data_IF_733994632981
#
_entry.id   IF_733994632981
#
_cell.length_a   1.000
_cell.length_b   1.000
_cell.length_c   1.000
_cell.angle_alpha   90.00
_cell.angle_beta   90.00
_cell.angle_gamma   90.00
#
_symmetry.space_group_name_H-M   'P 1'
#
loop_
_entity.id
_entity.type
_entity.pdbx_description
1 polymer ?
#
# COMPACT_ATOMS: atom_id res chain seq x y z
N UNK A 1 -22.20 -6.41 -16.86
CA UNK A 1 -21.90 -4.91 -17.10
C UNK A 1 -20.59 -4.67 -17.31
N UNK A 2 -19.99 -3.85 -17.83
CA UNK A 2 -18.79 -3.23 -17.75
C UNK A 2 -18.67 -2.63 -16.23
N UNK A 3 -17.40 -2.92 -15.71
CA UNK A 3 -17.46 -2.05 -14.51
C UNK A 3 -16.86 -0.75 -14.76
N UNK A 4 -17.46 0.61 -14.06
CA UNK A 4 -17.30 1.98 -13.75
C UNK A 4 -16.05 1.98 -13.48
N UNK A 5 -15.05 2.19 -14.35
CA UNK A 5 -13.35 2.35 -13.29
C UNK A 5 -13.22 3.60 -11.74
N UNK A 6 -14.71 4.69 -11.85
CA UNK A 6 -15.06 4.96 -10.69
C UNK A 6 -15.51 4.50 -9.70
N UNK A 7 -16.21 3.66 -9.36
CA UNK A 7 -16.39 2.90 -9.12
C UNK A 7 -16.03 1.31 -8.03
N UNK A 8 -14.84 0.99 -9.07
CA UNK A 8 -13.98 -0.12 -8.83
C UNK A 8 -13.29 1.15 -7.94
N UNK A 9 -12.64 2.26 -8.23
CA UNK A 9 -11.89 3.57 -7.43
C UNK A 9 -12.07 3.34 -5.79
N UNK A 10 -13.48 3.77 -6.12
CA UNK A 10 -14.12 3.56 -4.53
C UNK A 10 -14.32 2.74 -3.80
N UNK A 11 -14.41 2.04 -4.52
CA UNK A 11 -14.60 0.38 -3.77
C UNK A 11 -13.32 -0.24 -3.55
N UNK A 12 -11.91 -0.05 -3.91
CA UNK A 12 -10.37 -0.48 -3.55
C UNK A 12 -10.19 0.81 -2.81
N UNK A 13 -10.23 1.89 -2.92
CA UNK A 13 -9.77 2.60 -1.61
C UNK A 13 -10.52 2.71 -0.39
N UNK A 14 -12.50 2.15 -0.64
CA UNK A 14 -12.46 1.99 0.82
C UNK A 14 -11.92 0.51 1.53
N UNK A 15 -11.58 -0.45 0.75
CA UNK A 15 -11.42 -1.80 1.57
C UNK A 15 -9.91 -1.42 1.41
N UNK A 16 -9.15 -0.54 1.13
CA UNK A 16 -7.77 -0.53 1.44
C UNK A 16 -7.20 0.02 2.85
N UNK A 17 -8.24 1.55 3.08
CA UNK A 17 -8.75 2.49 4.10
C UNK A 17 -8.70 0.96 5.49
N UNK A 18 -10.20 0.49 4.89
CA UNK A 18 -10.37 -0.32 5.94
C UNK A 18 -9.35 -1.40 6.44
N UNK A 19 -8.68 -1.60 5.90
CA UNK A 19 -7.57 -2.75 5.78
C UNK A 19 -6.61 -2.47 6.75
N UNK A 20 -6.04 -0.81 6.18
CA UNK A 20 -5.07 -0.03 7.09
C UNK A 20 -5.70 0.04 8.19
N UNK A 21 -6.60 0.49 9.02
CA UNK A 21 -7.55 0.83 10.01
C UNK A 21 -7.05 -0.48 10.73
N UNK A 22 -8.01 -1.54 10.24
CA UNK A 22 -8.06 -3.06 11.14
C UNK A 22 -6.55 -3.37 11.21
N UNK A 23 -5.66 -3.28 10.64
CA UNK A 23 -3.81 -3.33 10.78
C UNK A 23 -3.59 -3.13 12.12
N UNK A 24 -3.84 -1.59 12.03
CA UNK A 24 -3.06 -0.82 13.16
C UNK A 24 -3.43 -0.41 13.92
N UNK A 25 -5.51 -0.87 14.06
CA UNK A 25 -5.80 -0.61 15.44
C UNK A 25 -6.37 -1.72 16.04
N UNK A 26 -6.22 -3.01 15.51
CA UNK A 26 -6.42 -4.19 16.06
C UNK A 26 -5.48 -4.62 17.59
N UNK A 27 -4.34 -3.74 17.95
CA UNK A 27 -4.24 -4.28 19.51
C UNK A 27 -4.72 -3.64 20.28
N UNK A 28 -5.82 -2.61 19.78
CA UNK A 28 -6.74 -1.38 20.92
C UNK A 28 -8.13 -2.80 21.25
N UNK A 29 -8.52 -3.45 20.42
CA UNK A 29 -9.96 -4.31 19.99
C UNK A 29 -9.30 -5.99 20.54
N UNK A 30 -8.24 -6.73 19.59
CA UNK A 30 -7.47 -7.50 20.74
C UNK A 30 -6.80 -8.02 21.40
N UNK A 31 -6.86 -8.79 22.37
CA UNK A 31 -5.49 -8.58 23.16
C UNK A 31 -4.97 -9.95 22.79
N UNK A 32 -5.52 -11.18 22.67
CA UNK A 32 -4.82 -12.11 22.20
C UNK A 32 -3.59 -12.01 20.97
N UNK A 33 -2.80 -12.60 21.66
CA UNK A 33 -1.53 -12.81 20.23
C UNK A 33 -2.03 -13.94 19.48
N UNK A 34 -2.24 -14.48 19.52
CA UNK A 34 -2.43 -15.36 18.67
C UNK A 34 -4.06 -14.93 17.42
N UNK A 35 -4.77 -14.12 17.73
CA UNK A 35 -5.95 -13.89 16.78
C UNK A 35 -5.41 -12.68 16.13
N UNK A 36 -4.47 -12.31 17.09
CA UNK A 36 -3.84 -10.72 16.14
C UNK A 36 -3.04 -11.48 14.60
N UNK A 37 -2.65 -11.86 15.08
CA UNK A 37 -1.90 -12.98 13.85
C UNK A 37 -2.91 -13.40 12.29
N UNK A 38 -3.39 -14.18 13.22
CA UNK A 38 -4.67 -15.21 12.17
C UNK A 38 -5.86 -13.66 11.15
N UNK A 39 -5.80 -12.78 12.40
CA UNK A 39 -6.06 -11.38 11.73
C UNK A 39 -5.28 -10.82 10.37
N UNK A 40 -3.88 -10.49 10.92
CA UNK A 40 -3.06 -9.71 10.10
C UNK A 40 -2.82 -11.30 8.95
N UNK A 41 -2.50 -12.28 9.03
CA UNK A 41 -3.01 -13.15 7.92
C UNK A 41 -3.69 -12.97 6.90
N UNK A 42 -5.44 -12.75 7.49
CA UNK A 42 -6.48 -12.86 6.61
C UNK A 42 -5.99 -11.29 5.84
N UNK A 43 -5.70 -10.30 6.37
CA UNK A 43 -5.54 -8.89 6.27
C UNK A 43 -4.47 -8.89 4.96
N UNK A 44 -3.28 -9.58 5.28
CA UNK A 44 -2.33 -9.61 3.90
C UNK A 44 -2.76 -10.19 2.81
N UNK A 45 -3.96 -11.39 2.96
CA UNK A 45 -4.59 -11.79 1.45
C UNK A 45 -5.70 -11.17 0.99
N UNK A 46 -6.10 -10.14 2.25
CA UNK A 46 -6.60 -8.81 1.12
C UNK A 46 -5.93 -8.20 0.43
N UNK A 47 -4.86 -8.05 0.99
CA UNK A 47 -4.20 -6.85 0.41
C UNK A 47 -3.42 -7.70 -0.87
N UNK A 48 -2.91 -8.76 -1.18
CA UNK A 48 -2.63 -9.35 -2.08
C UNK A 48 -3.73 -9.52 -3.29
N UNK A 49 -4.98 -9.76 -2.94
CA UNK A 49 -6.42 -9.84 -3.97
C UNK A 49 -6.18 -8.19 -4.35
N UNK A 50 -6.08 -7.02 -3.68
CA UNK A 50 -6.04 -5.99 -4.16
C UNK A 50 -5.06 -5.64 -5.18
N UNK A 51 -3.59 -6.17 -4.96
CA UNK A 51 -3.03 -5.85 -5.36
C UNK A 51 -3.31 -6.54 -6.90
N UNK A 52 -3.42 -7.24 -7.02
CA UNK A 52 -3.76 -8.06 -8.44
C UNK A 52 -5.26 -7.62 -9.25
N UNK A 53 -5.63 -6.17 -8.38
CA UNK A 53 -6.78 -5.64 -9.40
C UNK A 53 -6.13 -4.25 -9.53
N UNK A 54 -5.42 -4.16 -9.38
CA UNK A 54 -4.39 -2.79 -9.60
C UNK A 54 -4.72 -1.97 -11.48
N UNK A 55 -4.60 -3.22 -12.32
CA UNK A 55 -4.42 -2.77 -13.43
C UNK A 55 -6.15 -2.39 -13.88
N UNK A 56 -7.20 -3.17 -13.41
CA UNK A 56 -8.46 -3.13 -13.49
C UNK A 56 -8.79 -1.26 -12.82
N UNK A 57 -8.64 -1.06 -11.34
CA UNK A 57 -8.52 0.00 -10.79
C UNK A 57 -7.78 1.31 -11.77
N UNK A 58 -6.57 1.13 -11.92
CA UNK A 58 -5.97 1.67 -12.65
C UNK A 58 -5.34 2.01 -13.66
N UNK A 59 -6.47 1.52 -14.56
CA UNK A 59 -5.86 1.38 -16.04
C UNK A 59 -4.81 2.22 -16.78
N UNK A 60 -4.88 3.42 -16.44
CA UNK A 60 -3.96 4.32 -16.61
C UNK A 60 -2.34 4.25 -16.21
N UNK A 61 -2.20 3.63 -15.12
CA UNK A 61 -1.21 2.78 -14.76
C UNK A 61 -0.19 2.28 -15.56
N UNK A 62 -0.99 1.40 -16.26
CA UNK A 62 0.00 0.76 -17.39
C UNK A 62 0.43 1.74 -18.13
N UNK A 63 -0.11 2.40 -18.48
CA UNK A 63 1.11 3.83 -19.26
C UNK A 63 2.56 3.70 -19.16
N UNK A 64 2.77 3.76 -17.54
CA UNK A 64 3.42 3.99 -16.64
C UNK A 64 4.46 2.92 -16.79
N UNK A 65 4.12 1.63 -16.91
CA UNK A 65 5.13 0.75 -17.30
C UNK A 65 6.32 1.15 -19.04
N UNK A 66 7.09 1.84 -18.32
CA UNK A 66 8.29 1.57 -19.25
C UNK A 66 9.17 0.47 -19.44
N UNK A 67 9.21 0.17 -21.20
CA UNK A 67 10.45 -0.96 -21.37
C UNK A 67 11.62 -0.13 -20.87
N UNK A 68 12.31 -1.55 -19.96
CA UNK A 68 13.67 -1.09 -19.42
C UNK A 68 14.50 -0.41 -20.56
N UNK A 69 15.22 0.60 -20.46
CA UNK A 69 16.02 1.37 -21.21
C UNK A 69 17.69 1.02 -20.94
N UNK A 70 17.64 0.14 -19.92
CA UNK A 70 18.78 -0.18 -19.22
C UNK A 70 19.14 -1.79 -19.68
N UNK A 71 20.17 -2.19 -20.35
CA UNK A 71 19.90 -3.53 -20.50
C UNK A 71 20.75 -4.13 -19.74
N UNK A 72 20.54 -4.65 -18.32
CA UNK A 72 20.88 -5.38 -17.40
C UNK A 72 21.24 -6.75 -17.62
N UNK A 73 21.69 -7.85 -17.31
CA UNK A 73 22.12 -8.81 -17.47
C UNK A 73 20.90 -9.57 -16.41
N UNK A 74 19.99 -10.30 -16.93
CA UNK A 74 19.30 -11.20 -16.62
C UNK A 74 19.84 -11.46 -14.19
N UNK A 75 20.81 -11.60 -14.23
CA UNK A 75 21.31 -11.72 -12.63
C UNK A 75 21.23 -10.43 -12.16
N UNK A 76 21.44 -9.28 -12.69
CA UNK A 76 21.76 -7.56 -12.08
C UNK A 76 20.02 -7.67 -11.91
N UNK A 77 19.32 -7.83 -12.82
CA UNK A 77 17.93 -7.43 -12.47
C UNK A 77 17.16 -8.36 -12.14
N UNK A 78 17.33 -9.41 -11.54
CA UNK A 78 16.86 -10.06 -10.32
C UNK A 78 17.83 -10.26 -8.91
N UNK A 79 19.11 -9.61 -8.62
CA UNK A 79 19.24 -8.90 -7.93
C UNK A 79 18.92 -7.38 -7.43
N UNK A 80 17.95 -7.03 -8.67
CA UNK A 80 17.58 -5.65 -7.80
C UNK A 80 16.20 -5.38 -7.69
N UNK A 81 15.74 -6.56 -8.20
CA UNK A 81 14.62 -6.98 -7.94
C UNK A 81 14.47 -7.49 -6.39
N UNK A 82 15.28 -8.46 -6.02
CA UNK A 82 15.52 -9.05 -4.94
C UNK A 82 15.58 -8.00 -3.75
N UNK A 83 16.72 -7.22 -3.73
CA UNK A 83 17.46 -6.24 -2.90
C UNK A 83 16.58 -5.36 -2.68
N UNK A 84 15.54 -4.35 -3.63
CA UNK A 84 14.68 -3.60 -3.22
C UNK A 84 13.42 -4.32 -2.72
N UNK A 85 12.61 -5.72 -3.04
CA UNK A 85 11.65 -6.15 -2.59
C UNK A 85 12.45 -6.48 -0.76
N UNK A 86 13.57 -7.10 -0.27
CA UNK A 86 13.82 -6.87 1.01
C UNK A 86 14.45 -6.13 1.59
N UNK A 87 14.93 -4.67 0.94
CA UNK A 87 15.10 -3.37 1.44
C UNK A 87 13.56 -2.76 1.75
N UNK A 88 13.13 -2.86 1.02
CA UNK A 88 11.40 -2.17 1.35
C UNK A 88 10.56 -3.27 2.11
N UNK A 89 10.36 -4.42 2.57
CA UNK A 89 10.15 -5.28 3.31
C UNK A 89 10.74 -4.88 4.46
N UNK A 90 12.33 -4.97 4.94
CA UNK A 90 13.11 -4.25 5.98
C UNK A 90 12.57 -2.92 6.54
N UNK A 91 12.15 -2.24 5.40
CA UNK A 91 11.51 -0.72 5.82
C UNK A 91 10.31 -0.48 6.54
N UNK A 92 9.38 -1.34 6.28
CA UNK A 92 8.34 -1.85 6.15
C UNK A 92 7.98 -2.43 7.76
N UNK A 93 8.94 -3.58 8.04
CA UNK A 93 9.05 -4.13 9.50
C UNK A 93 9.41 -3.10 10.24
N UNK A 94 10.51 -2.71 10.09
CA UNK A 94 11.19 -1.28 10.74
C UNK A 94 10.22 -0.10 11.36
N UNK A 95 9.40 0.51 10.23
CA UNK A 95 8.35 1.52 10.11
C UNK A 95 7.17 1.03 11.43
N UNK A 96 6.71 -0.42 10.92
CA UNK A 96 5.78 -0.78 11.87
C UNK A 96 6.05 -1.25 13.30
N UNK A 97 7.19 -1.89 13.43
CA UNK A 97 8.10 -1.54 15.08
C UNK A 97 7.48 -0.24 15.85
N UNK A 98 8.25 0.66 14.39
CA UNK A 98 8.20 2.01 15.14
C UNK A 98 6.71 2.26 15.55
N UNK A 99 5.69 2.36 14.94
CA UNK A 99 4.33 2.53 14.91
C UNK A 99 3.56 1.98 16.28
N UNK A 100 4.47 0.95 15.99
CA UNK A 100 3.45 -0.16 17.58
C UNK A 100 4.30 0.20 19.25
N UNK A 101 5.21 0.40 18.84
CA UNK A 101 6.03 0.90 19.62
C UNK A 101 5.79 2.38 20.27
N UNK A 102 5.19 3.26 19.71
CA UNK A 102 5.02 4.63 20.19
C UNK A 102 3.32 4.45 20.37
N UNK A 103 2.39 3.27 19.73
CA UNK A 103 1.38 3.26 20.48
C UNK A 103 1.40 2.43 22.40
N UNK A 104 2.12 1.71 22.23
CA UNK A 104 2.71 1.08 23.38
C UNK A 104 3.35 2.13 24.12
N UNK A 105 4.04 2.75 24.04
CA UNK A 105 4.17 3.80 25.09
C UNK A 105 3.20 4.86 25.73
N UNK A 106 2.11 5.13 24.42
CA UNK A 106 1.27 6.05 24.91
C UNK A 106 0.16 5.27 26.03
N UNK A 107 0.13 3.54 25.57
CA UNK A 107 -1.08 2.58 26.48
C UNK A 107 -0.02 2.58 27.73
N UNK A 108 1.14 2.79 28.19
CA UNK A 108 1.81 2.90 29.33
C UNK A 108 1.57 4.47 30.28
N UNK A 109 1.24 5.35 29.16
CA UNK A 109 1.26 6.89 29.83
C UNK A 109 -0.64 6.56 30.15
N UNK A 110 -1.34 5.16 30.32
CA UNK A 110 -2.73 5.09 30.15
C UNK A 110 -3.66 6.14 29.37
N UNK A 111 -3.44 6.03 28.20
CA UNK A 111 -4.40 6.48 27.15
C UNK A 111 -4.89 5.68 26.77
N UNK A 112 -6.30 5.69 26.54
CA UNK A 112 -7.29 4.42 25.78
C UNK A 112 -6.96 4.68 24.50
N UNK A 113 -7.44 3.60 23.95
CA UNK A 113 -6.87 3.56 22.28
C UNK A 113 -5.57 4.30 21.53
N UNK A 114 -4.87 3.69 22.09
CA UNK A 114 -3.62 4.01 21.96
C UNK A 114 -3.16 4.09 20.34
N UNK A 115 -4.05 3.39 19.35
CA UNK A 115 -3.59 3.04 18.55
C UNK A 115 -4.28 3.47 17.31
N UNK A 116 -5.97 3.69 17.74
CA UNK A 116 -6.65 3.84 16.68
C UNK A 116 -6.87 5.29 16.15
N UNK A 117 -6.26 6.34 16.85
CA UNK A 117 -6.09 7.42 16.31
C UNK A 117 -5.60 7.77 14.78
N UNK A 118 -3.85 7.32 15.07
CA UNK A 118 -3.26 6.97 14.09
C UNK A 118 -3.22 6.19 12.83
N UNK A 119 -4.50 4.91 13.60
CA UNK A 119 -4.52 4.25 12.35
C UNK A 119 -6.05 4.52 11.52
N UNK A 120 -6.32 5.65 12.25
CA UNK A 120 -7.70 6.24 11.40
C UNK A 120 -6.79 7.19 10.55
N UNK A 121 -6.02 8.11 10.82
CA UNK A 121 -5.03 9.10 9.75
C UNK A 121 -3.95 8.15 9.13
N UNK A 122 -3.98 7.15 8.78
CA UNK A 122 -2.86 6.72 8.27
C UNK A 122 -4.25 5.71 6.95
N UNK A 123 -5.41 5.43 7.54
CA UNK A 123 -6.55 4.86 6.84
C UNK A 123 -7.11 6.01 6.03
N UNK A 124 -7.43 7.04 6.75
CA UNK A 124 -8.08 8.03 5.89
C UNK A 124 -7.09 8.42 4.51
N UNK A 125 -5.42 9.10 4.97
CA UNK A 125 -4.78 8.98 4.03
C UNK A 125 -4.59 7.80 2.64
N UNK A 126 -4.59 6.29 3.07
CA UNK A 126 -4.61 5.46 2.13
C UNK A 126 -5.77 5.41 1.03
N UNK A 127 -6.99 6.07 1.76
CA UNK A 127 -7.92 5.87 1.18
C UNK A 127 -8.05 7.21 0.22
N UNK A 128 -7.67 8.22 0.59
CA UNK A 128 -7.14 9.42 -0.13
C UNK A 128 -6.27 9.24 -1.21
N UNK A 129 -5.69 8.92 -0.98
CA UNK A 129 -4.21 8.38 -1.89
C UNK A 129 -4.76 7.23 -2.79
N UNK A 130 -5.32 6.20 -2.74
CA UNK A 130 -6.20 5.60 -4.06
C UNK A 130 -7.63 6.09 -4.58
N UNK A 131 -7.87 7.42 -4.22
CA UNK A 131 -8.77 8.17 -5.09
C UNK A 131 -7.88 9.19 -5.88
N UNK A 132 -6.35 9.52 -5.74
CA UNK A 132 -6.05 10.19 -7.09
C UNK A 132 -6.36 10.07 -8.40
N UNK A 133 -6.53 10.93 -9.31
CA UNK A 133 -6.21 10.51 -10.49
C UNK A 133 -4.57 10.92 -10.67
N UNK A 134 -4.61 9.56 -11.63
CA UNK A 134 -3.34 9.11 -12.08
C UNK A 134 -2.63 9.75 -13.57
N UNK A 135 -3.71 9.93 -14.12
CA UNK A 135 -3.59 10.78 -15.33
C UNK A 135 -2.78 11.63 -15.94
N UNK A 136 -2.94 12.60 -14.96
CA UNK A 136 -1.98 13.69 -15.07
C UNK A 136 -0.36 13.17 -15.09
N UNK A 137 -0.24 12.33 -14.35
CA UNK A 137 1.37 11.55 -14.54
C UNK A 137 1.83 10.65 -15.34
N UNK A 138 0.54 9.80 -15.63
CA UNK A 138 0.81 9.12 -16.65
C UNK A 138 1.12 10.01 -18.42
N UNK A 139 0.59 11.11 -18.59
CA UNK A 139 0.20 11.53 -19.47
C UNK A 139 1.82 12.70 -19.25
N UNK A 140 1.96 12.68 -18.02
CA UNK A 140 3.98 13.63 -18.18
C UNK A 140 4.81 12.78 -18.52
N UNK A 141 4.71 11.21 -17.71
CA UNK A 141 5.47 10.33 -18.18
C UNK A 141 5.90 10.04 -19.98
N UNK A 142 4.31 9.79 -20.70
CA UNK A 142 4.76 9.35 -21.99
C UNK A 142 5.05 10.68 -22.48
N UNK A 143 4.77 12.22 -22.30
CA UNK A 143 5.54 13.12 -23.09
C UNK A 143 7.36 13.22 -22.96
N UNK A 144 7.42 12.59 -21.89
CA UNK A 144 8.99 12.64 -21.53
C UNK A 144 9.43 11.32 -21.94
N UNK A 145 8.53 10.74 -22.48
CA UNK A 145 9.03 9.18 -23.53
C UNK A 145 9.56 10.12 -24.98
N UNK A 146 8.34 10.94 -25.84
CA UNK A 146 8.49 11.22 -27.06
C UNK A 146 9.60 12.19 -27.29
N UNK A 147 9.86 13.24 -25.97
CA UNK A 147 10.77 14.67 -26.10
C UNK A 147 12.22 13.12 -26.09
N UNK A 148 12.79 12.73 -25.83
CA UNK A 148 13.95 11.86 -25.63
C UNK A 148 14.18 11.05 -27.18
N UNK A 149 12.96 10.82 -27.75
CA UNK A 149 13.04 10.22 -28.76
C UNK A 149 13.36 10.79 -30.13
N UNK A 150 12.97 12.39 -30.26
CA UNK A 150 12.94 13.30 -30.70
C UNK A 150 14.45 13.52 -31.24
#
# INVERSE_FOLDING_TARGET
MPADPTTDRAAFAAVSAATVLAWYALPDVVRSRGVRVAVKAGLLGVTAAGAAMVPRVYPEVRALQAEPKVDLPAPAVAALAVGATAGLTALTVWAEKALYARGERRRAEGVRWAHTPLALAMALGTGAIALLDWQPIADAAASLGEARSA
#
